data_IF_854539680718
#
_entry.id   IF_854539680718
#
_cell.length_a   1.000
_cell.length_b   1.000
_cell.length_c   1.000
_cell.angle_alpha   90.00
_cell.angle_beta   90.00
_cell.angle_gamma   90.00
#
_symmetry.space_group_name_H-M   'P 1'
#
loop_
_entity.id
_entity.type
_entity.pdbx_description
1 polymer ?
#
# COMPACT_ATOMS: atom_id res chain seq x y z
N UNK A 1 -6.69 -3.27 16.36
CA UNK A 1 -7.73 -3.36 16.06
C UNK A 1 -8.21 -2.11 15.20
N UNK A 2 -9.61 -2.58 14.32
CA UNK A 2 -10.22 -1.38 13.63
C UNK A 2 -11.61 -1.21 14.07
N UNK A 3 -12.34 0.45 13.92
CA UNK A 3 -14.04 0.34 14.85
C UNK A 3 -14.19 0.46 13.60
N UNK A 4 -15.82 0.67 13.70
CA UNK A 4 -17.03 0.79 13.08
C UNK A 4 -16.72 2.16 12.40
N UNK A 5 -16.98 2.43 10.66
CA UNK A 5 -16.96 3.51 10.30
C UNK A 5 -15.30 4.30 9.93
N UNK A 6 -14.63 3.42 10.24
CA UNK A 6 -13.05 3.99 10.05
C UNK A 6 -12.64 3.26 9.25
N UNK A 7 -11.72 3.87 8.48
CA UNK A 7 -10.66 3.04 6.96
C UNK A 7 -9.96 2.16 7.62
N UNK A 8 -9.79 0.98 6.83
CA UNK A 8 -8.98 -0.08 7.07
C UNK A 8 -7.22 0.71 6.76
N UNK A 9 -6.51 0.68 7.51
CA UNK A 9 -5.14 1.46 7.20
C UNK A 9 -4.23 0.32 6.48
N UNK A 10 -4.48 -1.04 6.47
CA UNK A 10 -3.48 -1.87 5.48
C UNK A 10 -4.40 -2.98 5.12
N UNK A 11 -4.26 -3.75 4.01
CA UNK A 11 -4.43 -4.98 3.90
C UNK A 11 -4.64 -6.17 4.93
N UNK A 12 -5.32 -6.21 5.59
CA UNK A 12 -5.30 -7.51 6.96
C UNK A 12 -6.20 -8.47 6.91
N UNK A 13 -6.10 -9.74 7.06
CA UNK A 13 -6.37 -11.11 7.43
C UNK A 13 -7.41 -10.75 8.54
N UNK A 14 -8.43 -11.03 8.69
CA UNK A 14 -9.71 -10.86 9.81
C UNK A 14 -9.25 -12.16 10.34
N UNK A 15 -8.98 -11.85 11.66
CA UNK A 15 -9.28 -12.53 12.91
C UNK A 15 -10.10 -12.97 13.68
N UNK A 16 -11.07 -11.42 14.11
CA UNK A 16 -12.22 -11.54 14.92
C UNK A 16 -13.05 -10.41 14.52
N UNK A 17 -14.22 -10.63 14.84
CA UNK A 17 -14.92 -9.14 14.49
C UNK A 17 -15.86 -9.82 16.01
N UNK A 18 -16.77 -8.00 16.38
CA UNK A 18 -17.73 -8.05 17.21
C UNK A 18 -18.50 -9.19 16.83
N UNK A 19 -19.29 -9.42 15.71
CA UNK A 19 -20.25 -10.19 15.74
C UNK A 19 -19.34 -11.51 16.06
N UNK A 20 -18.67 -12.12 15.61
CA UNK A 20 -17.85 -13.62 16.20
C UNK A 20 -18.07 -13.77 17.54
N UNK A 21 -18.58 -12.68 18.32
CA UNK A 21 -18.53 -12.47 20.10
C UNK A 21 -19.78 -13.74 20.09
N UNK A 22 -20.88 -13.72 19.48
CA UNK A 22 -21.96 -14.40 19.25
C UNK A 22 -21.83 -15.80 18.32
N UNK A 23 -21.66 -16.79 19.33
CA UNK A 23 -21.84 -18.53 18.54
C UNK A 23 -22.69 -18.64 17.33
N UNK A 24 -24.02 -18.00 17.30
CA UNK A 24 -24.37 -18.09 16.18
C UNK A 24 -24.43 -17.76 15.39
N UNK A 25 -23.93 -16.55 15.08
CA UNK A 25 -23.49 -15.60 13.48
C UNK A 25 -22.13 -15.22 13.03
N UNK A 26 -21.12 -16.64 13.57
CA UNK A 26 -19.98 -16.73 13.07
C UNK A 26 -19.23 -15.48 13.15
N UNK A 27 -17.75 -15.37 12.98
CA UNK A 27 -16.91 -14.53 12.80
C UNK A 27 -17.10 -13.84 11.63
N UNK A 28 -18.11 -13.08 11.51
CA UNK A 28 -18.06 -12.03 9.59
C UNK A 28 -17.58 -10.68 10.05
N UNK A 29 -17.49 -9.74 9.14
CA UNK A 29 -17.47 -8.60 8.96
C UNK A 29 -17.90 -8.23 7.56
N UNK A 30 -18.28 -6.46 7.76
CA UNK A 30 -18.80 -5.78 7.07
C UNK A 30 -18.20 -4.66 6.49
N UNK A 31 -17.81 -4.85 5.24
CA UNK A 31 -16.87 -3.36 4.44
C UNK A 31 -17.57 -2.91 3.48
N UNK A 32 -17.26 -1.72 3.39
CA UNK A 32 -17.72 -0.83 2.11
C UNK A 32 -16.68 -0.68 1.59
N UNK A 33 -16.92 -1.01 0.40
CA UNK A 33 -15.55 -0.60 -0.90
C UNK A 33 -16.09 0.32 -1.87
N UNK A 34 -16.96 0.97 -1.32
CA UNK A 34 -16.83 2.75 -2.49
C UNK A 34 -15.97 3.51 -2.72
N UNK A 35 -14.85 3.30 -1.80
CA UNK A 35 -13.24 3.56 -2.22
C UNK A 35 -12.36 3.14 -3.07
N UNK A 36 -12.70 1.62 -3.53
CA UNK A 36 -12.51 0.69 -4.13
C UNK A 36 -12.76 0.64 -5.86
N UNK A 37 -13.93 0.60 -6.05
CA UNK A 37 -14.38 0.38 -6.84
C UNK A 37 -15.90 1.10 -7.38
N UNK A 38 -16.13 2.09 -6.19
CA UNK A 38 -17.47 2.91 -6.37
C UNK A 38 -18.90 2.17 -6.15
N UNK A 39 -18.68 0.79 -5.68
CA UNK A 39 -19.73 0.29 -5.59
C UNK A 39 -19.76 0.26 -3.92
N UNK A 40 -21.54 1.06 -3.32
CA UNK A 40 -22.25 1.29 -2.58
C UNK A 40 -22.56 0.28 -1.65
N UNK A 41 -22.27 -0.84 -1.82
CA UNK A 41 -22.86 -2.48 -1.44
C UNK A 41 -21.70 -2.87 -0.46
N UNK A 42 -22.36 -3.60 0.95
CA UNK A 42 -21.42 -4.17 1.80
C UNK A 42 -20.50 -5.46 1.23
N UNK A 43 -19.77 -5.60 1.35
CA UNK A 43 -19.03 -6.82 1.02
C UNK A 43 -19.27 -7.54 2.16
N UNK A 44 -19.11 -8.68 2.75
CA UNK A 44 -19.16 -9.58 3.88
C UNK A 44 -17.65 -10.27 3.68
N UNK A 45 -16.96 -9.91 4.79
CA UNK A 45 -15.75 -10.98 4.79
C UNK A 45 -16.04 -12.25 6.06
N UNK A 46 -15.17 -13.37 6.15
CA UNK A 46 -15.37 -14.12 7.18
C UNK A 46 -13.77 -14.39 7.73
N UNK A 47 -13.80 -14.61 9.02
CA UNK A 47 -11.96 -15.16 9.49
C UNK A 47 -12.40 -16.77 9.05
N UNK A 48 -11.34 -16.95 8.80
CA UNK A 48 -10.54 -18.56 8.83
C UNK A 48 -11.02 -19.51 9.90
N UNK A 49 -11.56 -20.94 9.16
CA UNK A 49 -12.20 -21.60 10.17
C UNK A 49 -11.29 -22.06 11.59
N UNK A 50 -10.17 -22.41 10.74
CA UNK A 50 -8.80 -22.71 11.82
C UNK A 50 -8.97 -21.89 13.06
N UNK A 51 -8.77 -20.44 12.73
CA UNK A 51 -8.77 -18.71 13.87
C UNK A 51 -10.19 -19.26 14.47
N UNK A 52 -11.41 -19.62 14.02
CA UNK A 52 -12.59 -19.06 14.73
C UNK A 52 -12.65 -20.54 15.71
N UNK A 53 -12.13 -21.85 14.87
CA UNK A 53 -12.71 -23.07 16.17
C UNK A 53 -11.13 -22.64 17.26
N UNK A 54 -10.20 -22.29 17.27
CA UNK A 54 -9.25 -22.17 18.04
C UNK A 54 -9.09 -21.17 19.52
N UNK A 55 -9.90 -19.86 18.85
CA UNK A 55 -10.80 -19.29 19.45
C UNK A 55 -12.18 -19.23 20.73
N UNK A 56 -12.90 -20.40 19.52
CA UNK A 56 -14.19 -21.19 20.50
C UNK A 56 -13.46 -22.02 21.08
N UNK A 57 -12.17 -22.94 21.27
CA UNK A 57 -11.80 -23.72 22.53
C UNK A 57 -11.08 -22.95 23.46
N UNK A 58 -10.58 -21.85 22.92
CA UNK A 58 -10.23 -20.88 24.26
C UNK A 58 -11.12 -20.26 25.19
N UNK A 59 -12.04 -19.99 24.38
CA UNK A 59 -13.21 -19.34 25.22
C UNK A 59 -13.96 -20.15 26.47
N UNK A 60 -14.27 -21.85 25.74
CA UNK A 60 -14.92 -23.02 26.36
C UNK A 60 -14.32 -22.82 27.22
N UNK A 61 -13.00 -23.27 27.22
CA UNK A 61 -12.08 -23.57 28.42
C UNK A 61 -11.95 -22.40 29.45
N UNK A 62 -11.91 -21.37 28.95
CA UNK A 62 -12.36 -20.06 30.41
C UNK A 62 -13.28 -20.24 30.76
N UNK A 63 -14.52 -20.33 30.00
CA UNK A 63 -16.12 -20.39 30.85
C UNK A 63 -15.81 -21.45 31.87
N UNK A 64 -15.59 -22.36 31.58
CA UNK A 64 -14.88 -23.77 32.42
C UNK A 64 -14.46 -23.17 34.04
N UNK A 65 -13.11 -22.61 33.27
CA UNK A 65 -12.09 -22.23 34.50
C UNK A 65 -13.02 -21.47 35.22
N UNK A 66 -13.67 -20.15 35.12
CA UNK A 66 -14.51 -19.42 35.77
C UNK A 66 -15.57 -20.09 36.24
N UNK A 67 -16.15 -21.11 36.06
CA UNK A 67 -17.25 -21.93 36.79
C UNK A 67 -16.83 -22.42 37.82
N UNK A 68 -15.53 -23.10 37.45
CA UNK A 68 -14.89 -23.97 38.66
C UNK A 68 -14.52 -23.42 39.58
N UNK A 69 -14.48 -21.68 39.49
CA UNK A 69 -13.60 -20.76 40.45
C UNK A 69 -14.60 -20.41 41.44
N UNK A 70 -15.71 -20.16 40.74
CA UNK A 70 -17.20 -19.40 41.17
C UNK A 70 -17.64 -20.78 42.31
N UNK A 71 -17.60 -22.07 41.82
CA UNK A 71 -17.97 -22.94 42.68
C UNK A 71 -17.21 -23.31 43.98
N UNK A 72 -15.68 -23.00 44.00
CA UNK A 72 -14.55 -22.80 44.96
C UNK A 72 -14.77 -21.82 46.04
N UNK A 73 -15.73 -20.96 45.82
CA UNK A 73 -15.83 -19.43 47.00
C UNK A 73 -17.55 -19.87 47.48
N UNK A 74 -18.20 -20.42 47.53
CA UNK A 74 -19.56 -21.14 48.69
C UNK A 74 -18.73 -21.50 50.14
N UNK A 75 -17.58 -22.53 49.65
CA UNK A 75 -17.21 -23.15 50.81
C UNK A 75 -15.42 -22.69 51.02
N UNK A 76 -15.53 -22.53 52.46
CA UNK A 76 -14.41 -22.18 53.04
C UNK A 76 -13.96 -20.65 53.65
N UNK A 77 -14.74 -20.04 54.37
CA UNK A 77 -14.17 -19.03 54.85
C UNK A 77 -13.01 -19.61 55.52
N UNK A 78 -11.64 -20.07 55.54
CA UNK A 78 -10.66 -19.61 56.33
C UNK A 78 -9.33 -18.85 55.73
N UNK A 79 -8.96 -17.25 56.57
CA UNK A 79 -8.03 -17.13 56.42
C UNK A 79 -7.10 -17.64 56.40
N UNK A 80 -6.03 -17.35 55.62
CA UNK A 80 -4.25 -17.42 55.55
C UNK A 80 -3.62 -16.16 54.98
N UNK A 81 -3.51 -15.29 55.87
CA UNK A 81 -2.64 -13.71 55.57
C UNK A 81 -1.23 -14.54 55.28
N UNK A 82 -0.81 -13.16 54.32
CA UNK A 82 0.87 -13.63 54.30
C UNK A 82 0.88 -12.89 52.78
N UNK A 83 1.41 -11.92 52.78
CA UNK A 83 2.00 -10.61 51.81
C UNK A 83 3.59 -11.13 51.56
N UNK A 84 3.50 -11.27 50.28
CA UNK A 84 5.06 -10.88 49.71
C UNK A 84 5.42 -9.73 48.89
N UNK A 85 6.17 -8.46 49.29
CA UNK A 85 6.88 -7.34 48.91
C UNK A 85 7.30 -7.40 47.56
N UNK A 86 7.17 -6.12 46.86
CA UNK A 86 8.06 -6.22 46.03
C UNK A 86 9.22 -5.91 45.63
N UNK A 87 10.27 -6.32 44.67
CA UNK A 87 11.69 -5.69 44.67
C UNK A 87 11.90 -5.08 42.91
N UNK A 88 12.06 -3.77 43.04
CA UNK A 88 12.31 -3.48 41.69
C UNK A 88 13.66 -3.40 41.38
N UNK A 89 14.26 -4.07 40.11
CA UNK A 89 15.74 -3.92 39.92
C UNK A 89 15.47 -3.06 37.88
N UNK A 90 16.07 -1.94 38.94
CA UNK A 90 16.45 -1.04 37.12
C UNK A 90 17.97 -1.23 36.80
N UNK A 91 18.35 -1.87 35.86
CA UNK A 91 19.20 -1.30 34.67
C UNK A 91 18.79 -1.93 33.74
N UNK A 92 18.66 -1.05 32.37
CA UNK A 92 18.88 -1.11 30.90
C UNK A 92 20.76 -1.15 30.54
N UNK A 93 20.78 -1.92 29.60
CA UNK A 93 21.86 -1.66 28.56
C UNK A 93 21.55 -1.29 27.50
N UNK A 94 22.17 -0.24 26.78
CA UNK A 94 22.34 0.07 25.37
C UNK A 94 22.72 -0.94 24.56
N UNK A 95 22.63 -1.05 23.51
CA UNK A 95 23.38 -1.05 22.27
C UNK A 95 22.51 -1.44 21.19
N UNK A 96 22.06 -1.14 19.59
CA UNK A 96 21.21 -1.25 18.55
C UNK A 96 20.86 -2.55 17.79
N UNK A 97 20.89 -3.86 18.00
CA UNK A 97 20.23 -3.87 16.78
C UNK A 97 18.98 -4.92 16.70
N UNK A 98 17.56 -4.27 16.30
CA UNK A 98 16.42 -4.74 16.64
C UNK A 98 16.03 -6.09 15.90
N UNK A 99 16.40 -7.55 16.32
CA UNK A 99 16.22 -8.89 15.62
C UNK A 99 14.59 -9.40 16.46
N UNK A 100 13.52 -9.24 16.27
CA UNK A 100 12.30 -9.85 16.69
C UNK A 100 12.66 -11.46 16.50
N UNK A 101 13.49 -12.07 17.70
CA UNK A 101 12.79 -13.09 17.48
C UNK A 101 12.76 -13.59 18.99
N UNK A 102 11.58 -13.33 18.92
CA UNK A 102 11.01 -13.81 20.90
C UNK A 102 11.40 -15.30 20.85
N UNK A 103 12.32 -15.55 21.22
CA UNK A 103 12.79 -16.61 22.28
C UNK A 103 12.01 -16.60 23.69
N UNK A 104 10.76 -17.04 24.23
CA UNK A 104 10.12 -16.98 25.45
C UNK A 104 10.32 -18.49 25.49
N UNK A 105 11.28 -19.63 26.13
CA UNK A 105 11.92 -20.28 27.14
C UNK A 105 11.26 -19.73 28.40
N UNK A 106 9.41 -19.68 28.75
CA UNK A 106 9.31 -19.18 30.14
C UNK A 106 7.84 -20.20 30.60
N UNK A 107 7.89 -21.01 31.14
CA UNK A 107 6.73 -21.71 31.43
C UNK A 107 5.58 -20.86 32.09
N UNK A 108 4.60 -19.98 31.51
CA UNK A 108 4.10 -19.04 31.99
C UNK A 108 2.49 -19.85 31.44
N UNK A 109 1.69 -20.72 31.41
CA UNK A 109 0.56 -20.98 31.99
C UNK A 109 -0.50 -19.27 32.35
N UNK A 110 -0.95 -18.43 31.48
CA UNK A 110 -2.10 -17.45 31.91
C UNK A 110 -2.50 -16.93 30.31
N UNK A 111 -2.83 -17.41 29.32
CA UNK A 111 -4.46 -16.87 28.96
C UNK A 111 -4.38 -15.48 28.55
N UNK A 112 -4.40 -15.57 27.31
CA UNK A 112 -4.66 -14.77 26.13
C UNK A 112 -4.96 -15.55 24.95
N UNK A 113 -6.19 -15.95 24.31
CA UNK A 113 -6.39 -16.59 23.45
C UNK A 113 -5.91 -16.22 21.78
N UNK A 114 -5.22 -15.31 22.15
CA UNK A 114 -4.95 -14.40 20.95
C UNK A 114 -2.86 -14.43 20.83
N UNK A 115 -2.69 -14.40 22.12
CA UNK A 115 -1.25 -15.03 21.96
C UNK A 115 -0.45 -15.79 21.85
N UNK A 116 -1.92 -17.38 22.07
CA UNK A 116 -1.82 -18.81 21.72
C UNK A 116 -2.43 -18.58 20.08
N UNK A 117 -2.98 -17.95 18.95
CA UNK A 117 -3.06 -17.85 18.05
C UNK A 117 -2.07 -17.45 17.25
N UNK A 118 -1.45 -16.14 17.77
CA UNK A 118 -0.04 -15.86 17.17
C UNK A 118 1.21 -17.04 17.20
N UNK A 119 1.28 -18.09 18.48
CA UNK A 119 2.14 -18.57 18.22
C UNK A 119 2.11 -20.54 17.77
N UNK A 120 0.71 -20.47 17.87
CA UNK A 120 0.44 -21.61 16.99
C UNK A 120 -0.26 -21.55 15.36
N UNK A 121 0.17 -20.44 14.88
CA UNK A 121 -0.33 -20.68 13.30
C UNK A 121 1.21 -20.11 12.57
N UNK A 122 1.39 -20.31 11.41
CA UNK A 122 1.95 -19.95 10.50
C UNK A 122 1.20 -19.63 9.33
N UNK A 123 1.70 -18.12 8.57
CA UNK A 123 0.84 -18.00 7.56
C UNK A 123 1.19 -17.69 5.96
N UNK A 124 1.27 -18.07 5.31
CA UNK A 124 2.33 -18.36 3.68
C UNK A 124 1.62 -17.39 2.52
N UNK A 125 1.45 -16.74 2.21
CA UNK A 125 0.59 -15.62 1.01
C UNK A 125 1.34 -15.35 0.00
N UNK A 126 0.65 -15.24 -0.69
CA UNK A 126 1.84 -14.58 -2.70
C UNK A 126 2.37 -13.39 -2.45
N UNK A 127 3.20 -12.84 -3.11
CA UNK A 127 3.38 -11.53 -3.10
C UNK A 127 2.58 -10.93 -3.83
N UNK A 128 3.23 -9.10 -3.28
CA UNK A 128 1.50 -8.49 -3.44
C UNK A 128 1.52 -8.35 -4.93
N UNK A 129 -0.09 -8.28 -5.38
CA UNK A 129 -0.33 -8.02 -6.73
C UNK A 129 -1.05 -7.13 -7.03
N UNK A 130 -1.48 -6.31 -8.13
CA UNK A 130 -2.08 -5.69 -8.20
C UNK A 130 -4.07 -6.03 -8.66
N UNK A 131 -3.91 -7.45 -8.88
CA UNK A 131 -5.04 -8.05 -8.90
C UNK A 131 -5.69 -7.45 -7.40
N UNK A 132 -6.73 -6.98 -7.46
CA UNK A 132 -7.69 -6.69 -5.45
C UNK A 132 -8.92 -7.93 -5.63
N UNK A 133 -9.02 -8.65 -6.96
CA UNK A 133 -9.87 -9.55 -6.37
C UNK A 133 -9.46 -11.28 -6.05
N UNK A 134 -8.34 -11.40 -6.59
CA UNK A 134 -7.60 -12.65 -6.72
C UNK A 134 -6.73 -12.17 -5.03
N UNK A 135 -7.14 -13.35 -3.96
CA UNK A 135 -5.79 -13.69 -2.97
C UNK A 135 -5.45 -14.94 -3.22
N UNK A 136 -4.36 -15.59 -2.66
CA UNK A 136 -4.38 -16.73 -2.12
C UNK A 136 -3.32 -16.54 -1.33
N UNK A 137 -4.02 -17.34 0.01
CA UNK A 137 -2.44 -17.53 0.72
C UNK A 137 -2.55 -19.01 1.16
N UNK A 138 -2.12 -19.93 2.46
CA UNK A 138 -2.37 -20.84 3.38
C UNK A 138 -2.16 -20.30 4.72
N UNK A 139 -2.92 -21.23 5.50
CA UNK A 139 -3.22 -20.70 6.88
C UNK A 139 -2.49 -22.54 7.31
N UNK A 140 -1.58 -22.71 7.76
CA UNK A 140 -1.00 -23.97 8.69
C UNK A 140 -0.77 -23.61 10.10
N UNK A 141 -1.26 -24.93 10.87
CA UNK A 141 -1.17 -24.84 12.32
C UNK A 141 0.50 -25.24 12.57
N UNK A 142 0.69 -24.19 13.71
CA UNK A 142 2.65 -24.92 13.95
C UNK A 142 2.26 -25.78 14.91
N UNK A 143 1.61 -26.85 14.99
CA UNK A 143 1.18 -28.16 15.96
C UNK A 143 2.27 -29.08 15.26
N UNK A 144 3.12 -29.45 16.44
CA UNK A 144 4.49 -30.70 16.26
C UNK A 144 3.86 -31.80 16.63
N UNK A 145 2.81 -32.19 16.83
CA UNK A 145 2.08 -33.55 17.01
C UNK A 145 1.76 -34.06 15.28
N UNK A 146 2.17 -35.03 15.21
CA UNK A 146 2.00 -36.08 14.19
C UNK A 146 0.35 -36.02 13.16
N UNK A 147 -0.55 -35.59 13.60
CA UNK A 147 -1.83 -35.29 12.87
C UNK A 147 -1.50 -34.08 12.12
N UNK A 148 -0.99 -34.11 10.61
CA UNK A 148 -0.83 -33.17 9.60
C UNK A 148 -2.43 -32.38 9.68
N UNK A 149 -1.55 -31.18 10.32
CA UNK A 149 -2.85 -30.29 10.81
C UNK A 149 -3.32 -29.92 9.36
N UNK A 150 -4.53 -29.29 9.08
CA UNK A 150 -5.50 -29.34 7.78
C UNK A 150 -5.16 -28.03 7.08
N UNK A 151 -4.22 -27.94 6.04
CA UNK A 151 -3.94 -26.36 5.41
C UNK A 151 -5.28 -26.12 5.28
N UNK A 152 -5.55 -24.63 6.04
CA UNK A 152 -6.68 -23.80 4.89
C UNK A 152 -6.44 -23.06 4.59
N UNK A 153 -6.68 -22.75 3.19
CA UNK A 153 -6.82 -21.94 2.43
C UNK A 153 -7.73 -20.43 2.52
N UNK A 154 -6.43 -19.36 2.35
CA UNK A 154 -6.85 -18.35 2.19
C UNK A 154 -7.44 -17.55 1.01
N UNK A 155 -8.55 -17.42 0.88
CA UNK A 155 -9.27 -16.72 -0.29
C UNK A 155 -9.65 -14.98 -0.02
N UNK A 156 -9.81 -14.31 -0.73
CA UNK A 156 -10.19 -12.60 -0.91
C UNK A 156 -11.20 -12.80 0.06
N UNK A 157 -12.10 -13.76 0.71
CA UNK A 157 -13.68 -13.43 1.74
C UNK A 157 -12.60 -13.32 2.87
N UNK A 158 -11.46 -13.51 3.34
CA UNK A 158 -10.88 -13.46 4.54
C UNK A 158 -10.00 -12.43 4.53
N UNK A 159 -9.52 -11.46 3.76
CA UNK A 159 -9.10 -10.60 3.51
C UNK A 159 -9.59 -8.69 3.55
N UNK A 160 -9.57 -7.76 4.11
CA UNK A 160 -10.08 -6.64 4.31
C UNK A 160 -8.66 -5.94 4.06
N UNK A 161 -9.33 -5.44 2.95
CA UNK A 161 -8.36 -4.40 1.76
C UNK A 161 -8.33 -3.29 2.36
N UNK A 162 -7.13 -2.63 2.26
CA UNK A 162 -6.80 -1.18 2.81
C UNK A 162 -7.77 0.27 2.20
N UNK A 163 -8.14 0.73 2.69
CA UNK A 163 -8.94 1.98 2.38
C UNK A 163 -10.58 2.07 2.18
N UNK A 164 -11.00 0.18 2.45
CA UNK A 164 -12.33 -0.02 2.44
C UNK A 164 -13.09 0.32 4.05
N UNK A 165 -13.84 1.06 4.25
CA UNK A 165 -14.37 1.59 5.75
C UNK A 165 -15.35 0.18 6.18
N UNK A 166 -14.99 0.14 7.45
CA UNK A 166 -15.66 -0.90 8.02
C UNK A 166 -17.24 -0.65 8.63
N UNK A 167 -18.01 -1.32 8.33
CA UNK A 167 -19.56 -0.72 8.53
C UNK A 167 -20.27 -2.34 8.76
N UNK A 168 -21.73 -1.85 9.73
CA UNK A 168 -22.26 -2.48 10.87
C UNK A 168 -21.36 -3.44 11.61
N UNK A 169 -20.33 -3.42 11.80
CA UNK A 169 -19.63 -4.20 12.56
C UNK A 169 -18.49 -3.33 13.38
N UNK A 170 -19.05 -3.10 14.92
CA UNK A 170 -18.43 -2.41 16.08
C UNK A 170 -16.91 -2.20 15.67
N UNK A 171 -16.46 -3.82 15.84
CA UNK A 171 -14.65 -3.50 15.64
C UNK A 171 -14.06 -5.20 15.29
N UNK A 172 -13.47 -4.58 14.62
CA UNK A 172 -12.33 -6.07 14.09
C UNK A 172 -10.97 -5.71 14.46
N UNK A 173 -10.70 -7.16 14.80
CA UNK A 173 -9.07 -7.35 14.79
C UNK A 173 -8.67 -8.57 14.14
N UNK A 174 -7.76 -8.08 13.06
CA UNK A 174 -6.92 -8.41 11.94
C UNK A 174 -5.55 -8.73 12.09
N UNK A 175 -4.79 -9.36 11.32
CA UNK A 175 -3.20 -9.68 11.56
C UNK A 175 -2.93 -8.51 9.99
N UNK A 176 -1.97 -7.63 9.96
CA UNK A 176 -2.00 -7.16 7.92
C UNK A 176 -0.70 -7.62 7.89
N UNK A 177 -1.37 -8.03 6.57
CA UNK A 177 -0.45 -8.89 5.49
C UNK A 177 0.55 -7.89 4.42
N UNK A 178 -0.19 -7.23 3.94
CA UNK A 178 0.37 -5.63 3.23
C UNK A 178 0.04 -4.65 4.22
N UNK A 179 1.61 -3.36 3.67
CA UNK A 179 1.18 -2.76 4.54
C UNK A 179 2.01 -1.17 3.65
N UNK A 180 1.49 -0.29 3.56
CA UNK A 180 1.65 1.21 2.79
C UNK A 180 1.97 0.85 1.28
N UNK A 181 3.15 0.71 0.86
CA UNK A 181 3.78 0.58 -0.60
C UNK A 181 3.12 -0.58 -1.52
N UNK A 182 3.10 -1.59 -0.67
CA UNK A 182 3.04 -3.03 -0.89
C UNK A 182 1.22 -3.38 -1.03
N UNK A 183 0.64 -2.48 -0.05
CA UNK A 183 -1.06 -2.60 -0.40
C UNK A 183 -1.35 -2.69 -1.80
N UNK A 184 -2.33 -3.67 -1.65
CA UNK A 184 -3.49 -4.45 -2.86
C UNK A 184 -3.82 -3.09 -3.71
N UNK A 185 -3.96 -1.97 -2.79
CA UNK A 185 -4.97 -1.21 -3.33
C UNK A 185 -4.37 -0.37 -4.06
N UNK A 186 -3.09 0.40 -3.05
CA UNK A 186 -2.47 1.24 -3.86
C UNK A 186 -1.34 0.72 -4.91
N UNK A 187 -0.91 -0.63 -5.08
CA UNK A 187 -0.50 -1.09 -6.21
C UNK A 187 -1.32 -0.86 -7.42
N UNK A 188 -2.37 -1.22 -7.37
CA UNK A 188 -3.70 -1.05 -8.20
C UNK A 188 -4.13 0.31 -8.94
N UNK A 189 -3.94 1.04 -7.94
CA UNK A 189 -4.53 2.79 -8.37
C UNK A 189 -3.43 3.53 -8.78
N UNK A 190 -2.15 3.35 -7.54
CA UNK A 190 -0.51 4.59 -7.82
C UNK A 190 0.73 3.35 -8.77
N UNK A 191 0.17 2.04 -9.53
CA UNK A 191 1.11 2.02 -10.31
C UNK A 191 2.95 2.08 -9.66
N UNK A 192 3.07 1.97 -8.34
CA UNK A 192 4.76 2.29 -7.81
C UNK A 192 4.78 3.83 -8.06
N UNK A 193 3.97 4.97 -8.57
CA UNK A 193 4.34 6.11 -8.61
C UNK A 193 3.74 6.97 -9.22
N UNK A 194 3.26 7.89 -8.48
CA UNK A 194 2.21 9.02 -9.37
C UNK A 194 2.96 9.26 -10.40
N UNK A 195 2.80 9.41 -11.61
CA UNK A 195 2.86 9.87 -12.64
C UNK A 195 2.91 11.57 -12.65
N UNK A 196 4.23 12.25 -13.21
CA UNK A 196 4.13 13.47 -13.38
C UNK A 196 3.16 13.83 -14.29
N UNK A 197 2.16 14.64 -13.61
CA UNK A 197 0.73 15.55 -14.38
C UNK A 197 1.58 16.81 -15.09
N UNK A 198 1.66 16.64 -16.45
CA UNK A 198 1.96 17.77 -17.17
C UNK A 198 0.40 18.39 -17.96
N UNK A 199 0.85 19.51 -17.31
CA UNK A 199 -0.56 20.16 -18.16
C UNK A 199 -0.39 20.31 -19.61
N UNK A 200 -1.73 19.97 -20.19
CA UNK A 200 -2.16 20.05 -22.12
C UNK A 200 -1.67 21.48 -22.53
N UNK A 201 -1.59 22.51 -21.76
CA UNK A 201 -0.86 23.52 -22.20
C UNK A 201 0.36 23.90 -22.55
N UNK A 202 1.37 22.92 -21.19
CA UNK A 202 2.47 22.64 -21.46
C UNK A 202 3.02 21.32 -23.06
N UNK A 203 1.98 20.55 -23.03
CA UNK A 203 2.35 19.78 -24.28
C UNK A 203 1.83 20.22 -25.20
N UNK A 204 1.02 21.54 -25.43
CA UNK A 204 0.44 22.51 -26.99
C UNK A 204 1.81 23.82 -27.04
N UNK A 205 2.46 23.97 -26.21
CA UNK A 205 3.35 24.64 -26.21
C UNK A 205 4.63 24.22 -26.94
N UNK A 206 5.08 23.09 -26.14
CA UNK A 206 5.97 22.00 -26.66
C UNK A 206 5.93 21.99 -28.75
N UNK A 207 4.72 21.83 -28.81
CA UNK A 207 4.29 21.99 -30.16
C UNK A 207 4.46 23.39 -31.17
N UNK A 208 4.16 24.29 -30.18
CA UNK A 208 4.57 25.82 -31.06
C UNK A 208 5.34 25.50 -31.29
N UNK A 209 6.49 25.77 -30.16
CA UNK A 209 7.78 25.89 -30.14
C UNK A 209 8.69 25.01 -31.38
N UNK A 210 8.04 23.64 -31.91
CA UNK A 210 8.41 23.25 -33.02
C UNK A 210 8.21 23.74 -34.12
N UNK A 211 6.55 24.17 -33.88
CA UNK A 211 6.32 24.72 -35.13
C UNK A 211 6.92 25.77 -35.70
N UNK A 212 7.23 26.96 -34.40
CA UNK A 212 7.72 28.39 -34.88
C UNK A 212 9.46 28.05 -35.50
N UNK A 213 10.04 26.97 -34.53
CA UNK A 213 11.31 26.89 -35.00
C UNK A 213 11.35 26.38 -36.86
N UNK A 214 10.27 25.19 -37.08
CA UNK A 214 10.40 24.66 -38.69
C UNK A 214 9.95 25.86 -39.61
N UNK A 215 9.21 26.69 -39.22
CA UNK A 215 8.97 28.12 -39.87
C UNK A 215 9.41 28.88 -40.10
N UNK A 216 10.34 29.42 -39.13
CA UNK A 216 11.95 30.16 -38.62
C UNK A 216 12.97 29.55 -39.58
N UNK A 217 13.20 28.38 -39.68
CA UNK A 217 14.25 27.16 -40.86
C UNK A 217 13.63 28.10 -42.12
N UNK A 218 12.51 27.57 -42.54
CA UNK A 218 12.30 27.86 -43.90
C UNK A 218 11.94 29.74 -43.93
N UNK A 219 11.88 30.55 -43.48
CA UNK A 219 12.26 31.90 -43.72
C UNK A 219 13.47 32.12 -43.92
N UNK A 220 14.67 31.51 -42.66
CA UNK A 220 15.67 31.37 -43.38
C UNK A 220 16.77 31.10 -44.39
N UNK A 221 16.31 30.05 -44.89
CA UNK A 221 16.46 29.79 -46.02
C UNK A 221 15.69 30.65 -47.56
N UNK A 222 14.83 30.74 -47.50
CA UNK A 222 13.94 31.50 -48.38
C UNK A 222 14.50 32.81 -48.48
N UNK A 223 15.06 33.61 -47.38
CA UNK A 223 15.92 34.84 -46.96
C UNK A 223 17.52 34.72 -47.68
N UNK A 224 18.45 33.48 -47.99
CA UNK A 224 19.03 33.07 -48.37
C UNK A 224 19.60 32.57 -49.75
N UNK A 225 18.17 32.11 -50.24
CA UNK A 225 17.99 31.97 -51.45
C UNK A 225 17.89 33.17 -52.39
N UNK A 226 17.02 34.13 -51.75
CA UNK A 226 16.41 35.82 -52.14
C UNK A 226 17.72 36.25 -52.48
N UNK A 227 18.51 36.28 -51.50
CA UNK A 227 20.27 36.76 -50.95
C UNK A 227 20.88 36.54 -52.48
N UNK A 228 21.14 35.29 -52.48
CA UNK A 228 21.54 34.67 -53.61
C UNK A 228 21.45 34.96 -55.06
N UNK A 229 19.97 35.64 -55.22
CA UNK A 229 19.76 35.81 -56.98
C UNK A 229 19.87 37.47 -57.07
N UNK A 230 20.44 38.07 -55.77
CA UNK A 230 20.58 39.43 -56.21
C UNK A 230 21.63 39.53 -57.49
N UNK A 231 21.52 40.63 -58.13
CA UNK A 231 22.69 40.78 -59.52
C UNK A 231 24.12 40.89 -58.71
N UNK A 232 24.99 40.43 -59.61
CA UNK A 232 26.09 39.68 -59.08
C UNK A 232 27.08 41.67 -59.19
N UNK A 233 27.80 41.88 -58.16
CA UNK A 233 28.57 43.15 -58.00
C UNK A 233 29.10 43.59 -59.74
N UNK A 234 29.61 42.83 -60.46
CA UNK A 234 30.16 43.13 -62.09
C UNK A 234 28.78 43.61 -62.80
N UNK A 235 27.63 43.39 -62.56
CA UNK A 235 26.36 43.68 -63.46
C UNK A 235 26.29 45.56 -63.17
N UNK A 236 26.08 46.24 -64.05
CA UNK A 236 25.71 47.71 -64.14
C UNK A 236 24.45 48.07 -62.71
N UNK A 237 24.04 47.60 -62.81
CA UNK A 237 22.16 47.81 -61.82
C UNK A 237 23.07 46.97 -60.29
N UNK A 238 24.22 46.78 -60.19
CA UNK A 238 24.08 46.32 -58.83
C UNK A 238 24.58 47.84 -57.95
N UNK A 239 23.69 47.95 -56.56
CA UNK A 239 24.08 49.14 -55.47
C UNK A 239 25.28 48.99 -55.20
N UNK A 240 26.27 50.02 -55.44
CA UNK A 240 27.45 50.36 -55.50
C UNK A 240 28.12 50.19 -53.83
N UNK A 241 26.89 50.46 -53.04
CA UNK A 241 26.98 50.68 -51.30
C UNK A 241 27.01 48.81 -50.79
N UNK A 242 26.48 47.76 -51.42
CA UNK A 242 26.37 46.51 -51.05
C UNK A 242 27.56 45.52 -51.42
N UNK A 243 28.68 46.39 -51.86
CA UNK A 243 29.78 45.34 -52.89
C UNK A 243 30.37 44.49 -51.63
N UNK A 244 30.54 45.14 -50.38
CA UNK A 244 31.01 44.50 -49.25
C UNK A 244 30.32 42.89 -49.30
N UNK A 245 29.07 42.64 -48.93
CA UNK A 245 27.71 41.61 -49.08
C UNK A 245 28.18 40.67 -49.70
N UNK A 246 28.39 41.22 -50.80
CA UNK A 246 28.24 39.94 -52.10
C UNK A 246 29.33 38.37 -51.84
N UNK A 247 30.40 38.81 -50.93
CA UNK A 247 31.38 37.76 -50.29
C UNK A 247 30.84 36.43 -49.43
N UNK A 248 30.09 37.04 -48.65
CA UNK A 248 29.75 35.87 -47.81
C UNK A 248 29.40 34.62 -48.50
N UNK A 249 29.35 33.45 -47.70
CA UNK A 249 29.49 31.98 -47.98
C UNK A 249 27.66 32.54 -47.37
N UNK A 250 27.24 31.17 -47.93
CA UNK A 250 25.73 31.30 -47.99
C UNK A 250 25.23 30.77 -46.43
N UNK A 251 25.97 30.05 -45.61
CA UNK A 251 25.78 29.48 -44.37
C UNK A 251 25.82 30.70 -43.35
N UNK A 252 26.86 31.67 -43.67
CA UNK A 252 27.37 33.01 -42.73
C UNK A 252 25.53 33.67 -43.01
N UNK A 253 25.01 34.10 -44.54
CA UNK A 253 23.63 34.56 -44.22
C UNK A 253 22.60 34.33 -43.83
N UNK A 254 22.67 32.88 -43.82
CA UNK A 254 21.82 32.09 -43.47
C UNK A 254 21.85 31.97 -41.80
N UNK A 255 22.65 32.16 -40.82
CA UNK A 255 23.31 31.93 -39.80
C UNK A 255 22.97 33.60 -39.32
N UNK A 256 23.06 34.56 -39.78
CA UNK A 256 23.14 36.04 -39.62
C UNK A 256 21.34 36.04 -39.94
N UNK A 257 20.30 35.52 -40.58
CA UNK A 257 19.01 35.42 -40.28
C UNK A 257 18.66 35.21 -39.53
N UNK A 258 18.93 33.49 -39.27
CA UNK A 258 18.61 33.03 -37.94
C UNK A 258 18.71 33.95 -36.96
N UNK A 259 19.70 34.13 -36.16
CA UNK A 259 20.36 35.31 -35.17
C UNK A 259 18.84 36.42 -35.08
N UNK A 260 19.05 37.18 -36.44
CA UNK A 260 18.36 38.59 -36.25
C UNK A 260 16.94 37.84 -36.16
N UNK A 261 16.13 36.89 -36.56
CA UNK A 261 15.29 36.57 -36.41
C UNK A 261 14.26 35.50 -34.81
N UNK A 262 15.62 35.39 -34.16
CA UNK A 262 15.68 34.84 -33.11
C UNK A 262 15.35 35.76 -31.59
N UNK A 263 14.82 37.10 -32.23
CA UNK A 263 14.53 38.16 -31.18
C UNK A 263 13.23 37.68 -31.02
#
# INVERSE_FOLDING_TARGET
MVRESEPLPADMILLLSSHGADPKRGCVAFMETSNLDGETNLKTRQAPKLVSDIISEGRRSRSLLLQRQSSRSTGDTKQREGSPQMEIDSQLPEDGFRLYKRQSTGFIAKKEPLATLVNTMSMQFEAPSADLLKFKGSLSPLSNTEDEGTIEALSMDNLLLRGCTLKNTPWVLGVVVYAGHESRFMISNHGGFAPAKRSTVDIAMNKYVLTLFILQAILCVIATIIFGTLPSPNSSDYPWYLSGLSDQTPLINYLSYFVLLNS
#
